data_IF_777020895638
#
_entry.id   IF_777020895638
#
_cell.length_a   1.000
_cell.length_b   1.000
_cell.length_c   1.000
_cell.angle_alpha   90.00
_cell.angle_beta   90.00
_cell.angle_gamma   90.00
#
_symmetry.space_group_name_H-M   'P 1'
#
loop_
_entity.id
_entity.type
_entity.pdbx_description
1 polymer ?
#
# COMPACT_ATOMS: atom_id res chain seq x y z
N UNK A 1 22.10 5.06 -8.11
CA UNK A 1 21.92 4.12 -9.16
C UNK A 1 20.16 4.63 -9.07
N UNK A 2 19.15 5.20 -9.57
CA UNK A 2 17.80 5.13 -9.63
C UNK A 2 17.00 4.01 -9.11
N UNK A 3 16.09 4.30 -7.92
CA UNK A 3 15.46 3.14 -7.36
C UNK A 3 14.66 3.21 -8.77
N UNK A 4 13.74 2.02 -8.47
CA UNK A 4 12.69 1.70 -9.39
C UNK A 4 11.33 0.55 -9.21
N UNK A 5 10.19 0.54 -9.79
CA UNK A 5 9.56 -0.21 -9.20
C UNK A 5 9.66 -1.94 -8.52
N UNK A 6 11.05 -2.37 -9.48
CA UNK A 6 11.76 -3.77 -8.88
C UNK A 6 11.99 -3.24 -7.70
N UNK A 7 13.05 -2.25 -7.69
CA UNK A 7 13.17 -2.17 -6.42
C UNK A 7 12.66 -1.44 -5.13
N UNK A 8 11.53 -1.33 -5.32
CA UNK A 8 10.83 -0.67 -4.34
C UNK A 8 10.37 -2.52 -3.78
N UNK A 9 9.48 -3.29 -4.77
CA UNK A 9 8.75 -4.82 -4.51
C UNK A 9 9.98 -5.35 -3.68
N UNK A 10 11.13 -5.44 -4.17
CA UNK A 10 12.60 -6.35 -3.79
C UNK A 10 12.31 -5.83 -1.87
N UNK A 11 12.55 -4.48 -1.83
CA UNK A 11 12.63 -4.31 -0.45
C UNK A 11 11.48 -4.17 0.28
N UNK A 12 10.33 -4.13 0.27
CA UNK A 12 9.48 -4.39 0.83
C UNK A 12 9.10 -5.88 1.06
N UNK A 13 8.98 -7.10 0.42
CA UNK A 13 9.65 -8.42 0.02
C UNK A 13 10.42 -8.92 1.15
N UNK A 14 11.79 -8.28 0.87
CA UNK A 14 13.12 -8.76 1.71
C UNK A 14 12.58 -7.98 3.18
N UNK A 15 11.89 -7.07 3.41
CA UNK A 15 11.84 -6.53 4.86
C UNK A 15 11.06 -7.37 5.71
N UNK A 16 9.87 -8.28 4.91
CA UNK A 16 9.12 -9.13 5.33
C UNK A 16 7.72 -8.86 6.95
N UNK A 17 7.32 -9.72 7.09
CA UNK A 17 6.38 -9.25 7.88
C UNK A 17 6.73 -8.72 9.26
N UNK A 18 7.39 -8.99 9.77
CA UNK A 18 8.47 -8.32 10.99
C UNK A 18 8.39 -6.66 10.61
N UNK A 19 8.70 -6.23 9.49
CA UNK A 19 8.82 -5.01 9.70
C UNK A 19 8.05 -4.34 9.15
N UNK A 20 7.18 -4.77 8.21
CA UNK A 20 5.97 -4.12 7.59
C UNK A 20 4.99 -3.68 8.97
N UNK A 21 4.43 -4.21 10.25
CA UNK A 21 3.56 -3.96 10.85
C UNK A 21 4.44 -3.62 12.68
N UNK A 22 5.60 -3.80 12.21
CA UNK A 22 6.42 -2.89 13.71
C UNK A 22 6.79 -1.87 13.34
N UNK A 23 6.87 -0.96 14.06
CA UNK A 23 7.80 0.05 14.48
C UNK A 23 9.12 0.38 14.24
N UNK A 24 9.93 0.94 13.17
CA UNK A 24 11.30 0.29 13.53
C UNK A 24 12.13 1.54 12.78
N UNK A 25 12.39 2.27 13.54
CA UNK A 25 13.52 3.64 13.27
C UNK A 25 14.49 3.77 12.11
N UNK A 26 14.77 2.24 12.53
CA UNK A 26 16.43 2.38 11.41
C UNK A 26 15.64 2.15 10.14
N UNK A 27 14.52 0.67 10.32
CA UNK A 27 13.68 0.58 8.68
C UNK A 27 13.73 1.97 8.08
N UNK A 28 12.75 2.65 8.90
CA UNK A 28 11.84 4.15 8.34
C UNK A 28 13.16 4.80 7.66
N UNK A 29 14.13 4.94 8.68
CA UNK A 29 15.37 6.35 7.92
C UNK A 29 15.93 5.76 6.66
N UNK A 30 15.81 4.19 6.90
CA UNK A 30 16.64 3.42 5.90
C UNK A 30 15.68 4.25 4.43
N UNK A 31 14.36 3.58 4.68
CA UNK A 31 13.42 3.84 3.71
C UNK A 31 13.30 5.87 3.02
N UNK A 32 13.99 6.38 4.08
CA UNK A 32 13.45 7.81 4.06
C UNK A 32 14.79 7.95 2.67
N UNK A 33 15.84 7.51 3.50
CA UNK A 33 17.43 7.91 2.53
C UNK A 33 16.73 7.30 0.85
N UNK A 34 16.50 6.35 0.92
CA UNK A 34 16.73 5.41 -0.41
C UNK A 34 15.18 6.06 -1.12
N UNK A 35 14.23 6.29 -0.66
CA UNK A 35 13.04 6.58 -1.81
C UNK A 35 12.22 7.91 -0.84
N UNK A 36 12.75 8.62 -0.88
CA UNK A 36 12.30 10.04 -0.39
C UNK A 36 12.04 10.58 -1.61
N UNK A 37 13.53 10.44 -2.53
CA UNK A 37 12.75 11.28 -4.25
C UNK A 37 11.80 10.48 -4.89
N UNK A 38 11.94 9.01 -5.19
CA UNK A 38 10.74 8.49 -5.77
C UNK A 38 9.13 8.31 -5.25
N UNK A 39 8.84 8.66 -3.77
CA UNK A 39 8.17 9.05 -3.43
C UNK A 39 7.36 10.42 -3.31
N UNK A 40 8.33 11.70 -3.65
CA UNK A 40 7.72 12.45 -4.06
C UNK A 40 7.50 12.69 -5.88
N UNK A 41 7.93 11.97 -6.66
CA UNK A 41 7.84 11.78 -8.15
C UNK A 41 6.18 11.04 -8.06
N UNK A 42 6.13 9.88 -7.46
CA UNK A 42 5.24 9.05 -7.50
C UNK A 42 4.02 10.15 -6.64
N UNK A 43 4.28 11.13 -5.85
CA UNK A 43 2.74 11.86 -5.33
C UNK A 43 2.29 13.00 -6.18
N UNK A 44 3.64 13.37 -7.48
CA UNK A 44 3.47 14.47 -8.04
C UNK A 44 2.67 13.82 -9.41
N UNK A 45 2.96 12.40 -9.84
CA UNK A 45 2.24 12.09 -10.84
C UNK A 45 3.34 11.89 -11.76
N UNK A 46 4.69 12.22 -11.54
CA UNK A 46 5.82 11.62 -12.56
C UNK A 46 5.69 9.92 -13.05
N UNK A 47 5.48 9.25 -12.17
CA UNK A 47 5.31 8.04 -12.32
C UNK A 47 4.19 7.26 -12.57
N UNK A 48 3.46 7.64 -13.14
CA UNK A 48 1.72 7.47 -13.28
C UNK A 48 1.40 6.14 -14.15
N UNK A 49 2.67 6.40 -15.03
CA UNK A 49 2.94 5.42 -16.35
C UNK A 49 2.96 3.99 -15.52
N UNK A 50 3.50 3.73 -14.23
CA UNK A 50 3.69 2.46 -14.27
C UNK A 50 2.26 1.85 -13.68
N UNK A 51 1.60 2.32 -13.02
CA UNK A 51 0.23 2.02 -13.06
C UNK A 51 -0.13 0.93 -14.72
N UNK A 52 0.17 0.86 -15.69
CA UNK A 52 0.15 0.13 -16.55
C UNK A 52 0.26 -0.99 -16.60
N UNK A 53 1.02 -1.54 -15.48
CA UNK A 53 1.21 -3.23 -15.75
C UNK A 53 1.14 -3.38 -13.84
N UNK A 54 1.00 -5.05 -13.47
CA UNK A 54 1.04 -5.02 -12.22
C UNK A 54 1.74 -5.18 -11.33
N UNK A 55 3.30 -5.01 -11.48
CA UNK A 55 3.88 -4.55 -10.59
C UNK A 55 4.51 -3.14 -10.35
N UNK A 56 4.10 -2.74 -11.80
CA UNK A 56 4.16 -0.79 -11.50
C UNK A 56 3.03 -0.52 -10.29
N UNK A 57 2.00 -0.80 -10.72
CA UNK A 57 0.87 -0.38 -9.93
C UNK A 57 1.15 -0.46 -8.09
N UNK A 58 1.50 -2.31 -8.26
CA UNK A 58 1.96 -2.71 -6.81
C UNK A 58 2.91 -1.52 -6.10
N UNK A 59 3.65 -1.05 -7.25
CA UNK A 59 4.82 -0.61 -6.23
C UNK A 59 4.24 1.12 -6.61
N UNK A 60 3.74 1.16 -7.06
CA UNK A 60 2.69 2.53 -6.58
C UNK A 60 2.06 3.05 -5.67
N UNK A 61 1.46 1.84 -5.66
CA UNK A 61 0.18 1.77 -4.06
C UNK A 61 0.56 1.44 -2.49
N UNK A 62 2.35 0.62 -3.01
CA UNK A 62 3.48 0.20 -1.56
C UNK A 62 3.62 1.83 -1.29
N UNK A 63 4.22 2.75 -2.39
CA UNK A 63 4.81 3.50 -1.82
C UNK A 63 3.60 5.32 -1.46
N UNK A 64 2.99 5.30 -2.06
CA UNK A 64 2.03 5.95 -1.74
C UNK A 64 1.15 5.43 -0.17
N UNK A 65 0.87 4.08 -0.23
CA UNK A 65 0.30 3.82 1.34
C UNK A 65 1.17 3.35 2.54
N UNK A 66 1.91 2.43 2.20
CA UNK A 66 2.75 2.29 3.18
C UNK A 66 3.99 2.75 3.39
N UNK A 67 4.63 3.71 2.44
CA UNK A 67 6.10 4.43 2.50
C UNK A 67 5.85 5.48 3.34
N UNK A 68 4.13 5.67 2.82
CA UNK A 68 3.95 7.21 3.14
C UNK A 68 3.60 7.40 4.93
N UNK A 69 3.26 5.96 4.96
CA UNK A 69 3.04 5.58 6.66
C UNK A 69 4.30 5.57 7.56
N UNK A 70 5.45 4.93 6.51
CA UNK A 70 6.64 4.83 7.68
C UNK A 70 7.31 5.82 7.52
N UNK A 71 7.56 6.71 6.24
CA UNK A 71 8.37 8.41 6.14
C UNK A 71 7.83 9.34 7.25
N UNK A 72 6.14 9.35 7.32
CA UNK A 72 6.04 10.54 8.13
C UNK A 72 5.08 10.00 8.96
N UNK A 73 5.36 9.19 9.65
CA UNK A 73 4.76 8.99 11.21
C UNK A 73 4.28 10.00 12.09
N UNK A 74 3.37 10.38 12.25
CA UNK A 74 2.94 11.25 13.54
C UNK A 74 2.37 12.30 12.45
N UNK A 75 3.07 12.87 11.13
CA UNK A 75 2.74 13.66 10.43
C UNK A 75 1.24 13.51 9.39
N UNK A 76 0.49 14.51 9.09
CA UNK A 76 -0.68 14.57 8.17
C UNK A 76 -0.44 14.10 6.50
N UNK A 77 0.97 13.81 6.51
CA UNK A 77 1.22 13.49 5.15
C UNK A 77 2.14 11.88 4.81
N UNK A 78 1.45 11.91 6.16
CA UNK A 78 1.24 9.99 6.19
C UNK A 78 -0.27 9.61 5.01
N UNK A 79 -1.09 10.08 5.58
CA UNK A 79 -2.19 10.27 4.79
C UNK A 79 -2.77 10.96 3.47
N UNK A 80 -2.24 11.80 2.96
CA UNK A 80 -2.41 12.97 2.24
C UNK A 80 -2.10 12.19 0.98
N UNK A 81 -1.53 11.47 0.50
CA UNK A 81 -1.73 10.12 -0.75
C UNK A 81 -3.29 8.84 -0.80
N UNK A 82 -3.83 8.82 0.28
CA UNK A 82 -5.05 7.97 0.51
C UNK A 82 -6.00 7.69 -0.70
N UNK A 83 -6.44 8.57 -0.85
CA UNK A 83 -7.08 9.26 -2.61
C UNK A 83 -6.47 8.21 -3.72
N UNK A 84 -5.96 8.77 -3.88
CA UNK A 84 -4.50 8.39 -5.52
C UNK A 84 -4.31 7.30 -4.98
N UNK A 85 -4.16 6.22 -3.58
CA UNK A 85 -4.10 4.94 -3.33
C UNK A 85 -5.21 4.37 -3.51
N UNK A 86 -6.60 4.45 -3.02
CA UNK A 86 -7.69 4.26 -3.55
C UNK A 86 -8.08 4.01 -5.13
N UNK A 87 -7.47 5.00 -5.89
CA UNK A 87 -7.67 5.32 -6.98
C UNK A 87 -7.44 4.08 -8.13
N UNK A 88 -5.93 3.74 -7.36
CA UNK A 88 -4.55 3.19 -8.04
C UNK A 88 -5.39 1.63 -7.61
N UNK A 89 -5.79 1.35 -6.21
CA UNK A 89 -6.23 -0.35 -5.90
C UNK A 89 -7.54 -0.44 -7.03
N UNK A 90 -8.36 -0.07 -7.12
CA UNK A 90 -9.42 0.10 -8.23
C UNK A 90 -9.37 -0.01 -9.39
N UNK A 91 -7.96 0.57 -9.62
CA UNK A 91 -7.59 0.05 -10.95
C UNK A 91 -6.68 -1.27 -10.93
N UNK A 92 -6.13 -1.45 -10.18
CA UNK A 92 -5.56 -3.14 -9.80
C UNK A 92 -6.70 -3.94 -10.16
N UNK A 93 -7.62 -3.51 -9.21
CA UNK A 93 -8.76 -4.85 -9.37
C UNK A 93 -9.67 -5.28 -10.77
N UNK A 94 -9.65 -3.61 -11.23
CA UNK A 94 -10.27 -3.80 -12.63
C UNK A 94 -9.54 -4.19 -13.49
N UNK A 95 -8.47 -4.28 -13.62
CA UNK A 95 -7.68 -5.24 -14.26
C UNK A 95 -6.81 -6.62 -14.14
N UNK A 96 -7.24 -6.88 -12.98
CA UNK A 96 -6.79 -8.48 -12.35
C UNK A 96 -5.31 -7.97 -12.32
N UNK A 97 -4.86 -6.94 -11.31
CA UNK A 97 -3.50 -7.25 -11.17
C UNK A 97 -3.49 -7.84 -9.94
N UNK A 98 -4.32 -7.64 -8.91
CA UNK A 98 -3.92 -8.35 -7.75
C UNK A 98 -3.69 -9.98 -7.96
N UNK A 99 -4.18 -10.50 -8.95
CA UNK A 99 -3.81 -11.64 -9.42
C UNK A 99 -2.61 -12.06 -10.69
N UNK A 100 -2.02 -11.05 -10.82
CA UNK A 100 -0.74 -11.10 -11.30
C UNK A 100 0.79 -10.74 -10.46
N UNK A 101 0.67 -10.65 -9.21
CA UNK A 101 1.82 -9.93 -8.48
C UNK A 101 1.83 -10.93 -7.61
N UNK A 102 2.95 -10.69 -6.64
CA UNK A 102 3.67 -11.63 -6.10
C UNK A 102 2.52 -12.08 -4.99
N UNK A 103 2.03 -13.44 -4.63
CA UNK A 103 0.33 -13.71 -3.48
C UNK A 103 0.93 -13.23 -1.68
N UNK A 104 2.34 -12.75 -1.55
CA UNK A 104 2.41 -12.40 -0.06
C UNK A 104 2.52 -10.78 -0.32
N UNK A 105 2.54 -10.21 -1.19
CA UNK A 105 2.64 -8.71 -1.38
C UNK A 105 0.98 -8.47 -2.02
N UNK A 106 0.01 -9.41 -2.64
CA UNK A 106 -1.28 -9.17 -2.99
C UNK A 106 -2.39 -8.07 -2.14
N UNK A 107 -1.89 -8.55 -0.28
CA UNK A 107 -3.25 -8.08 0.57
C UNK A 107 -2.57 -6.37 0.31
N UNK A 108 -1.41 -5.59 -0.03
CA UNK A 108 -1.38 -4.45 0.38
C UNK A 108 -1.61 -3.86 -0.81
N UNK A 109 -2.65 -4.14 -2.07
CA UNK A 109 -3.02 -3.99 -3.03
C UNK A 109 -4.65 -3.16 -2.43
N UNK A 110 -5.07 -4.46 -1.41
CA UNK A 110 -6.61 -4.36 -0.71
C UNK A 110 -6.25 -3.23 0.50
N UNK A 111 -5.15 -2.83 0.75
CA UNK A 111 -4.76 -1.88 2.22
C UNK A 111 -5.66 -0.46 1.79
N UNK A 112 -5.57 -0.33 0.94
CA UNK A 112 -6.16 1.26 0.64
C UNK A 112 -7.75 1.51 0.78
N UNK A 113 -8.16 0.04 0.72
CA UNK A 113 -9.70 0.08 0.76
C UNK A 113 -10.28 0.19 2.14
N UNK A 114 -9.63 -0.70 3.45
CA UNK A 114 -9.64 -0.61 4.58
C UNK A 114 -9.17 1.14 5.11
N UNK A 115 -8.14 1.25 4.36
CA UNK A 115 -7.75 2.90 4.94
C UNK A 115 -8.97 4.05 4.30
N UNK A 116 -9.89 3.72 3.70
CA UNK A 116 -11.18 4.56 3.05
C UNK A 116 -11.90 4.28 4.61
N UNK A 117 -12.82 5.91 4.99
CA UNK A 117 -14.01 5.86 5.29
C UNK A 117 -15.26 5.48 4.98
N UNK A 118 -15.10 5.19 3.16
CA UNK A 118 -16.55 4.80 2.84
C UNK A 118 -17.26 3.59 3.29
N UNK A 119 -18.22 3.21 3.49
CA UNK A 119 -18.58 2.16 4.06
C UNK A 119 -18.46 0.68 3.57
N UNK A 120 -18.98 1.47 1.93
CA UNK A 120 -18.84 -0.07 1.14
C UNK A 120 -17.56 -0.04 0.77
N UNK A 121 -15.89 0.56 1.00
CA UNK A 121 -15.12 0.18 0.49
C UNK A 121 -14.43 -0.73 1.76
N UNK A 122 -15.09 -0.46 3.00
CA UNK A 122 -14.74 -1.21 4.23
C UNK A 122 -15.20 -2.28 3.90
N UNK A 123 -16.26 -2.63 3.64
CA UNK A 123 -16.65 -3.83 3.08
C UNK A 123 -16.10 -5.11 1.90
N UNK A 124 -15.72 -4.08 1.20
CA UNK A 124 -15.12 -4.42 0.04
C UNK A 124 -13.57 -5.14 0.30
N UNK A 125 -13.01 -4.38 1.72
CA UNK A 125 -12.15 -4.54 1.89
C UNK A 125 -12.14 -5.98 2.86
N UNK A 126 -13.03 -6.23 4.06
CA UNK A 126 -13.35 -7.28 4.42
C UNK A 126 -13.07 -8.73 3.32
N UNK A 127 -14.57 -8.20 2.43
CA UNK A 127 -14.23 -9.41 1.44
C UNK A 127 -12.64 -9.79 0.95
N UNK A 128 -12.29 -8.80 0.45
CA UNK A 128 -10.78 -9.23 -0.14
C UNK A 128 -9.88 -9.46 0.42
N UNK A 129 -9.56 -9.11 1.80
CA UNK A 129 -8.85 -9.78 2.51
C UNK A 129 -9.09 -11.07 3.26
N UNK A 130 -10.14 -11.55 3.30
CA UNK A 130 -11.12 -12.54 3.57
C UNK A 130 -10.83 -13.88 2.71
N UNK A 131 -10.29 -13.38 1.14
CA UNK A 131 -10.22 -14.23 -0.21
C UNK A 131 -8.64 -14.34 -0.01
N UNK A 132 -8.45 -13.36 0.16
CA UNK A 132 -6.39 -13.43 -0.59
C UNK A 132 -5.63 -13.12 0.67
N UNK A 133 -6.44 -12.65 1.92
CA UNK A 133 -5.01 -12.03 3.14
C UNK A 133 -4.98 -13.29 4.02
N UNK A 134 -4.01 -12.78 4.71
CA UNK A 134 -3.86 -13.85 6.07
C UNK A 134 -4.89 -13.46 7.03
N UNK A 135 -4.78 -13.96 8.15
CA UNK A 135 -5.52 -14.11 9.05
C UNK A 135 -5.72 -12.46 10.25
N UNK A 136 -4.47 -11.78 10.14
CA UNK A 136 -3.90 -10.73 10.63
C UNK A 136 -4.76 -9.53 10.21
N UNK A 137 -4.56 -9.69 8.64
CA UNK A 137 -5.30 -8.44 7.68
C UNK A 137 -6.85 -8.60 7.73
N UNK A 138 -7.06 -10.04 7.80
CA UNK A 138 -8.44 -10.06 8.22
C UNK A 138 -9.18 -9.66 9.54
N UNK A 139 -8.93 -9.59 10.80
CA UNK A 139 -9.15 -8.83 11.90
C UNK A 139 -8.83 -7.75 11.69
N UNK A 140 -7.69 -7.37 11.22
CA UNK A 140 -7.39 -5.34 10.91
C UNK A 140 -8.94 -5.00 9.56
N UNK A 141 -9.02 -5.56 8.92
CA UNK A 141 -10.60 -5.16 7.96
C UNK A 141 -11.41 -4.99 9.52
N UNK A 142 -11.31 -6.06 9.80
CA UNK A 142 -12.85 -6.23 10.76
C UNK A 142 -12.96 -5.04 11.49
N UNK A 143 -11.92 -4.78 12.55
CA UNK A 143 -11.85 -3.53 13.07
C UNK A 143 -11.63 -2.61 12.92
N UNK A 144 -11.34 -2.24 11.18
CA UNK A 144 -11.61 -0.81 10.54
C UNK A 144 -13.21 -0.45 10.41
N UNK A 145 -13.58 -1.75 9.55
CA UNK A 145 -15.29 -1.64 9.37
C UNK A 145 -15.88 -1.80 10.52
N UNK A 146 -15.84 -1.86 11.83
CA UNK A 146 -16.44 -1.73 13.47
C UNK A 146 -15.95 -0.49 13.60
N UNK A 147 -15.17 0.35 13.25
CA UNK A 147 -14.91 1.79 13.94
C UNK A 147 -16.26 2.70 12.33
N UNK A 148 -15.88 2.41 11.07
CA UNK A 148 -16.84 3.26 10.11
C UNK A 148 -18.48 3.19 10.64
N UNK A 149 -18.70 1.58 11.07
CA UNK A 149 -19.94 1.43 11.36
C UNK A 149 -20.65 2.39 11.84
N UNK A 150 -20.03 2.63 13.33
CA UNK A 150 -20.25 3.62 14.51
C UNK A 150 -19.92 4.78 14.18
#
# INVERSE_FOLDING_TARGET
>A
MTENANSVITFWLEAGPKKWFTKDDSFDAEMIRRFSNLHAQAASGELDDWANNAEGCLALILILDQFSRNMFRGDPKSFAQDEKCLHLARTALDRAFDDKVNPELKSFIYMPFMHSEDLADQHLSLKLQTAGGGEGNIKAAKQHLEIIEK
#
